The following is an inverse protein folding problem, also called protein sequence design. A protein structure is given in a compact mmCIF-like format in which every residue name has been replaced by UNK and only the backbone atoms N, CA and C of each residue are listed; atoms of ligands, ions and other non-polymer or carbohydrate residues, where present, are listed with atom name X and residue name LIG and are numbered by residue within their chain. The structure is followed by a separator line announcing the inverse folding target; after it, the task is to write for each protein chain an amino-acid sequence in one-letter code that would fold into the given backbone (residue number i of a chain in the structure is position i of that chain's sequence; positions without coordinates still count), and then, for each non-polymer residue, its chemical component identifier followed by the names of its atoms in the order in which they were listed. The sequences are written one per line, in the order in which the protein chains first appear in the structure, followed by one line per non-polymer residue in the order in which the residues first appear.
data_IF_151484476918
#
_entry.id   IF_151484476918
#
_cell.length_a   1.000
_cell.length_b   1.000
_cell.length_c   1.000
_cell.angle_alpha   90.00
_cell.angle_beta   90.00
_cell.angle_gamma   90.00
#
_symmetry.space_group_name_H-M   'P 1'
#
loop_
_entity.id
_entity.type
_entity.pdbx_description
1 polymer ?
#
# COMPACT_ATOMS: atom_id res chain seq x y z
N UNK A 1 -0.57 -38.40 17.93
CA UNK A 1 -1.82 -38.32 18.69
C UNK A 1 -3.63 -38.51 18.94
N UNK A 2 -3.56 -37.34 18.15
CA UNK A 2 -5.28 -37.24 18.48
C UNK A 2 -6.14 -38.73 17.59
N UNK A 3 -5.65 -39.64 16.58
CA UNK A 3 -5.97 -40.09 16.04
C UNK A 3 -5.84 -41.66 17.09
N UNK A 4 -5.24 -41.41 17.46
CA UNK A 4 -5.19 -43.13 18.28
C UNK A 4 -6.18 -42.79 19.65
N UNK A 5 -6.49 -41.43 20.19
CA UNK A 5 -7.61 -41.45 21.16
C UNK A 5 -8.91 -41.63 20.51
N UNK A 6 -9.25 -40.93 19.23
CA UNK A 6 -10.50 -41.43 18.09
C UNK A 6 -10.96 -42.77 18.46
N UNK A 7 -9.97 -43.33 18.02
CA UNK A 7 -10.23 -44.96 17.39
C UNK A 7 -10.60 -46.22 18.80
N UNK A 8 -9.91 -45.35 19.99
CA UNK A 8 -10.29 -45.88 20.74
C UNK A 8 -11.46 -45.58 21.71
N UNK A 9 -11.99 -44.34 21.12
CA UNK A 9 -13.27 -43.93 21.62
C UNK A 9 -14.45 -44.71 20.57
N UNK A 10 -14.22 -45.06 19.56
CA UNK A 10 -14.88 -45.14 18.38
C UNK A 10 -15.62 -46.80 19.20
N UNK A 11 -13.88 -47.71 19.37
CA UNK A 11 -13.61 -49.07 19.73
C UNK A 11 -14.57 -49.04 20.99
N UNK A 12 -14.61 -48.47 21.78
CA UNK A 12 -15.40 -48.18 22.89
C UNK A 12 -17.15 -48.11 22.86
N UNK A 13 -17.63 -46.81 22.15
CA UNK A 13 -19.07 -46.87 21.55
C UNK A 13 -19.45 -48.21 21.45
N UNK A 14 -18.56 -48.68 20.20
CA UNK A 14 -19.41 -49.95 20.01
C UNK A 14 -19.41 -50.96 20.81
N UNK A 15 -18.43 -51.34 21.12
CA UNK A 15 -18.75 -52.47 22.65
C UNK A 15 -20.13 -51.83 23.48
N UNK A 16 -20.26 -50.76 24.11
CA UNK A 16 -20.48 -50.66 24.75
C UNK A 16 -22.68 -50.60 23.91
N UNK A 17 -22.42 -50.23 22.36
CA UNK A 17 -23.69 -50.20 21.91
C UNK A 17 -24.12 -52.04 21.86
N UNK A 18 -22.66 -52.75 21.70
CA UNK A 18 -23.09 -53.93 21.19
C UNK A 18 -23.69 -54.91 23.02
N UNK A 19 -23.24 -54.48 23.79
CA UNK A 19 -23.56 -54.99 25.10
C UNK A 19 -24.78 -54.80 25.92
N UNK A 20 -25.38 -53.25 25.67
CA UNK A 20 -26.39 -52.50 25.68
C UNK A 20 -27.73 -53.87 25.52
N UNK A 21 -27.34 -53.63 24.01
CA UNK A 21 -28.18 -54.63 22.97
C UNK A 21 -28.39 -55.91 23.86
N UNK A 22 -27.06 -56.37 23.75
CA UNK A 22 -27.60 -58.05 24.50
C UNK A 22 -28.40 -57.82 25.76
N UNK A 23 -27.42 -57.66 27.02
CA UNK A 23 -28.20 -57.28 27.97
C UNK A 23 -29.86 -57.26 27.74
N UNK A 24 -30.41 -55.94 26.86
CA UNK A 24 -32.03 -55.41 26.96
C UNK A 24 -32.64 -57.21 26.09
N UNK A 25 -31.59 -58.04 25.57
CA UNK A 25 -32.25 -59.07 24.93
C UNK A 25 -32.42 -59.79 26.40
N UNK A 26 -31.11 -59.89 26.73
CA UNK A 26 -31.56 -60.99 28.21
C UNK A 26 -32.32 -61.03 29.09
N UNK A 27 -32.13 -59.18 29.38
CA UNK A 27 -33.48 -59.11 30.41
C UNK A 27 -35.15 -58.96 29.51
N UNK A 28 -35.10 -59.11 28.37
CA UNK A 28 -36.60 -59.71 27.66
C UNK A 28 -36.70 -61.16 28.24
N UNK A 29 -35.51 -62.02 27.87
CA UNK A 29 -36.11 -63.30 28.00
C UNK A 29 -35.95 -63.76 29.28
N UNK A 30 -35.79 -63.23 30.19
CA UNK A 30 -36.06 -63.41 31.84
C UNK A 30 -37.27 -62.85 32.03
N UNK A 31 -37.99 -61.89 31.63
CA UNK A 31 -39.00 -61.19 32.03
C UNK A 31 -40.30 -62.12 31.41
N UNK A 32 -39.61 -62.59 30.22
CA UNK A 32 -40.69 -63.68 29.62
C UNK A 32 -40.64 -65.40 30.36
N UNK A 33 -39.57 -65.35 30.36
CA UNK A 33 -39.78 -66.69 31.63
C UNK A 33 -39.83 -66.59 32.80
N UNK A 34 -39.82 -65.71 33.73
CA UNK A 34 -40.68 -65.24 34.75
C UNK A 34 -42.41 -65.15 34.52
N UNK A 35 -42.89 -64.59 33.35
CA UNK A 35 -44.05 -64.60 33.16
C UNK A 35 -44.50 -65.94 32.61
N UNK A 36 -43.98 -66.86 31.98
CA UNK A 36 -44.38 -68.02 32.18
C UNK A 36 -44.32 -68.97 33.23
N UNK A 37 -43.53 -68.61 33.56
CA UNK A 37 -43.27 -69.54 35.62
C UNK A 37 -44.41 -69.29 36.56
N UNK A 38 -45.16 -67.74 36.22
CA UNK A 38 -46.24 -67.78 37.52
C UNK A 38 -47.39 -67.94 36.50
N UNK A 39 -47.42 -67.94 35.21
CA UNK A 39 -48.63 -69.02 34.55
C UNK A 39 -48.89 -70.18 35.13
N UNK A 40 -47.75 -70.92 34.81
CA UNK A 40 -47.84 -72.32 35.28
C UNK A 40 -47.79 -72.48 37.02
N UNK A 41 -47.22 -71.61 37.74
CA UNK A 41 -47.66 -72.01 39.55
C UNK A 41 -49.30 -71.52 39.60
N UNK A 42 -49.19 -70.13 38.48
CA UNK A 42 -51.39 -70.24 38.71
C UNK A 42 -52.20 -71.49 38.34
N UNK A 43 -52.04 -71.83 36.95
CA UNK A 43 -52.53 -73.06 36.59
C UNK A 43 -52.64 -74.21 37.88
N UNK A 44 -51.08 -74.66 37.90
CA UNK A 44 -51.30 -75.73 39.55
C UNK A 44 -51.83 -75.18 40.58
N UNK A 45 -51.97 -74.08 41.16
CA UNK A 45 -52.39 -73.59 42.33
C UNK A 45 -53.88 -74.09 42.36
N UNK A 46 -54.74 -73.21 40.91
CA UNK A 46 -55.86 -73.56 40.59
C UNK A 46 -56.40 -75.02 40.53
N UNK A 47 -55.51 -76.15 39.54
CA UNK A 47 -55.48 -77.78 39.89
C UNK A 47 -55.49 -78.00 41.38
N UNK A 48 -54.88 -77.65 42.47
CA UNK A 48 -54.56 -78.19 43.13
C UNK A 48 -55.62 -77.58 44.05
N UNK A 49 -56.51 -76.53 43.84
CA UNK A 49 -57.44 -76.05 44.40
C UNK A 49 -58.59 -76.65 44.04
N UNK A 50 -58.56 -77.19 42.98
CA UNK A 50 -59.52 -78.16 42.44
C UNK A 50 -60.06 -79.38 42.98
N UNK A 51 -58.63 -80.11 42.74
CA UNK A 51 -58.25 -81.20 43.96
C UNK A 51 -59.09 -81.30 45.14
N UNK A 52 -58.61 -80.20 45.96
CA UNK A 52 -58.59 -80.30 47.13
C UNK A 52 -60.60 -80.13 47.24
N UNK A 53 -61.65 -79.03 46.51
CA UNK A 53 -62.42 -78.99 46.18
C UNK A 53 -63.33 -80.97 46.14
N UNK A 54 -62.91 -81.31 45.20
CA UNK A 54 -62.87 -83.01 44.92
C UNK A 54 -63.24 -83.65 45.68
N UNK A 55 -62.07 -83.73 46.66
CA UNK A 55 -61.32 -84.43 47.73
C UNK A 55 -62.39 -84.71 49.13
N UNK A 56 -62.93 -83.07 49.28
CA UNK A 56 -63.96 -82.76 50.30
C UNK A 56 -65.15 -83.26 50.06
N UNK A 57 -65.37 -83.13 48.51
CA UNK A 57 -66.88 -83.21 48.34
C UNK A 57 -67.44 -85.17 48.15
N UNK A 58 -66.35 -85.90 47.95
CA UNK A 58 -66.03 -87.09 47.75
C UNK A 58 -66.34 -88.05 49.30
N UNK A 59 -66.14 -87.47 50.53
CA UNK A 59 -66.82 -87.98 51.93
C UNK A 59 -65.54 -88.81 52.02
N UNK A 60 -65.24 -88.64 53.46
CA UNK A 60 -63.71 -89.09 53.89
C UNK A 60 -63.51 -90.33 53.97
N UNK A 61 -63.92 -91.49 53.53
CA UNK A 61 -63.80 -92.72 53.20
C UNK A 61 -62.54 -93.11 52.01
N UNK A 62 -61.33 -93.31 53.04
CA UNK A 62 -60.21 -93.77 52.68
C UNK A 62 -59.13 -93.07 51.32
N UNK A 63 -59.46 -91.65 52.07
CA UNK A 63 -57.65 -90.87 51.57
C UNK A 63 -56.77 -91.46 52.21
N UNK A 64 -56.26 -92.42 51.41
CA UNK A 64 -54.87 -92.95 52.13
C UNK A 64 -54.20 -91.92 52.50
N UNK A 65 -53.26 -92.01 53.99
CA UNK A 65 -52.12 -90.98 54.60
C UNK A 65 -51.35 -90.69 53.59
N UNK A 66 -50.79 -91.83 52.28
CA UNK A 66 -50.28 -91.13 51.35
C UNK A 66 -50.73 -89.87 50.37
N UNK A 67 -52.15 -90.15 50.24
CA UNK A 67 -52.45 -88.82 49.77
C UNK A 67 -52.54 -87.64 50.29
N UNK A 68 -52.88 -87.80 51.09
CA UNK A 68 -52.74 -86.49 52.19
C UNK A 68 -51.44 -86.14 52.20
N UNK A 69 -50.37 -86.80 52.59
CA UNK A 69 -48.85 -86.51 52.68
C UNK A 69 -48.85 -86.13 50.99
N UNK A 70 -49.25 -86.46 50.14
CA UNK A 70 -48.38 -85.85 48.62
C UNK A 70 -49.54 -84.75 48.33
N UNK A 71 -50.44 -84.28 49.07
CA UNK A 71 -51.02 -83.19 48.47
C UNK A 71 -50.15 -82.18 49.74
N UNK A 72 -50.20 -82.27 50.90
CA UNK A 72 -48.94 -81.36 51.59
C UNK A 72 -47.41 -81.25 51.45
N UNK A 73 -46.67 -82.33 50.72
CA UNK A 73 -45.84 -81.98 49.99
C UNK A 73 -45.91 -80.85 48.03
N UNK A 74 -46.93 -81.04 48.34
CA UNK A 74 -47.28 -80.01 46.57
C UNK A 74 -47.74 -78.59 47.25
N UNK A 75 -47.99 -78.22 47.75
CA UNK A 75 -48.52 -76.98 48.81
C UNK A 75 -47.31 -76.82 49.03
N UNK A 76 -46.55 -77.50 49.98
CA UNK A 76 -45.29 -77.00 50.27
C UNK A 76 -44.23 -76.52 49.10
N UNK A 77 -43.99 -77.67 48.21
CA UNK A 77 -43.27 -77.31 46.72
C UNK A 77 -43.49 -75.93 46.37
N UNK A 78 -44.89 -75.67 46.14
CA UNK A 78 -45.92 -74.58 45.27
C UNK A 78 -45.58 -73.22 46.27
N UNK A 79 -45.63 -73.26 47.60
CA UNK A 79 -45.04 -72.04 48.35
C UNK A 79 -43.56 -71.66 48.11
N UNK A 80 -42.78 -72.74 48.26
CA UNK A 80 -41.37 -72.40 47.97
C UNK A 80 -40.92 -71.73 46.46
N UNK A 81 -41.78 -72.30 45.39
CA UNK A 81 -41.90 -71.75 44.32
C UNK A 81 -42.09 -70.50 44.24
N UNK A 82 -43.19 -70.22 44.85
CA UNK A 82 -43.93 -68.73 45.02
C UNK A 82 -42.56 -67.86 45.86
N UNK A 83 -42.14 -68.32 46.72
CA UNK A 83 -40.96 -67.37 47.50
C UNK A 83 -39.89 -67.34 46.53
N UNK A 84 -39.46 -68.44 45.29
CA UNK A 84 -38.57 -68.18 45.24
C UNK A 84 -38.57 -67.32 43.56
N UNK A 85 -39.84 -67.59 43.37
CA UNK A 85 -40.37 -65.90 42.04
C UNK A 85 -39.99 -64.58 42.77
N UNK A 86 -40.75 -64.29 43.65
CA UNK A 86 -40.75 -63.28 44.36
C UNK A 86 -39.29 -62.99 44.73
N UNK A 87 -38.61 -63.98 45.22
CA UNK A 87 -36.87 -63.47 45.49
C UNK A 87 -36.55 -62.99 43.78
N UNK A 88 -36.83 -63.61 42.91
CA UNK A 88 -36.01 -63.29 41.69
C UNK A 88 -36.73 -62.16 41.18
N UNK A 89 -37.98 -61.79 41.43
CA UNK A 89 -38.45 -60.45 41.01
C UNK A 89 -37.79 -59.23 41.29
N UNK A 90 -37.65 -59.09 43.04
CA UNK A 90 -36.77 -58.49 44.09
C UNK A 90 -35.36 -58.36 43.12
N UNK A 91 -34.78 -58.83 42.98
CA UNK A 91 -33.07 -58.98 42.78
C UNK A 91 -33.18 -58.21 41.09
N UNK A 92 -34.36 -59.08 40.42
CA UNK A 92 -34.42 -58.03 38.81
C UNK A 92 -35.06 -56.82 38.58
N UNK A 93 -35.97 -56.48 39.63
CA UNK A 93 -35.97 -54.82 40.17
C UNK A 93 -34.44 -53.89 40.83
N UNK A 94 -33.99 -54.83 41.62
CA UNK A 94 -32.49 -54.27 41.83
C UNK A 94 -31.61 -54.29 40.81
N UNK A 95 -31.51 -55.03 39.87
CA UNK A 95 -30.82 -54.66 38.96
C UNK A 95 -31.01 -54.01 37.80
N UNK A 96 -32.38 -53.95 37.47
CA UNK A 96 -32.84 -52.94 36.72
C UNK A 96 -32.74 -51.69 36.95
N UNK A 97 -32.77 -51.59 38.51
CA UNK A 97 -32.30 -49.90 39.24
C UNK A 97 -31.04 -49.57 38.49
N UNK A 98 -30.30 -50.17 38.90
CA UNK A 98 -28.76 -50.22 38.65
C UNK A 98 -28.29 -50.26 37.27
N UNK A 99 -28.68 -50.73 36.35
CA UNK A 99 -29.24 -50.45 34.87
C UNK A 99 -29.46 -49.24 34.75
N UNK A 100 -30.30 -48.75 35.09
CA UNK A 100 -30.96 -47.47 34.65
C UNK A 100 -30.03 -46.42 35.64
N UNK A 101 -29.28 -46.01 36.18
CA UNK A 101 -28.36 -45.42 37.38
C UNK A 101 -26.66 -45.45 35.98
N UNK A 102 -26.56 -46.67 35.42
CA UNK A 102 -25.38 -46.89 34.34
C UNK A 102 -25.72 -46.50 33.43
N UNK A 103 -26.69 -46.29 33.01
CA UNK A 103 -27.10 -45.49 31.31
C UNK A 103 -27.40 -43.98 31.45
N UNK A 104 -27.61 -43.70 32.90
CA UNK A 104 -27.66 -42.15 33.01
C UNK A 104 -25.89 -41.56 33.49
N UNK A 105 -25.73 -42.40 33.28
CA UNK A 105 -23.97 -41.96 34.29
C UNK A 105 -23.40 -42.21 32.83
N UNK A 106 -23.23 -42.71 31.93
CA UNK A 106 -22.81 -42.67 30.59
C UNK A 106 -23.41 -41.77 29.50
N UNK A 107 -24.71 -41.61 29.73
CA UNK A 107 -25.34 -40.31 28.59
C UNK A 107 -24.72 -39.11 29.72
N UNK A 108 -24.10 -38.74 31.11
CA UNK A 108 -23.69 -37.85 31.36
C UNK A 108 -22.38 -37.59 30.87
N UNK A 109 -21.17 -38.80 30.87
CA UNK A 109 -20.08 -38.86 30.27
C UNK A 109 -20.16 -38.54 28.54
N UNK A 110 -21.23 -39.06 28.18
CA UNK A 110 -21.39 -38.51 26.46
C UNK A 110 -21.11 -37.30 26.21
N UNK A 111 -22.31 -36.55 27.13
CA UNK A 111 -22.28 -35.20 27.00
C UNK A 111 -21.23 -34.65 27.49
N UNK A 112 -20.10 -34.79 28.51
CA UNK A 112 -18.78 -34.24 28.89
C UNK A 112 -17.84 -34.33 27.95
N UNK A 113 -17.79 -35.70 27.18
CA UNK A 113 -16.94 -35.84 26.11
C UNK A 113 -17.28 -35.23 24.84
N UNK A 114 -18.27 -34.71 24.27
CA UNK A 114 -18.77 -34.02 23.54
C UNK A 114 -18.33 -32.56 23.50
N UNK A 115 -18.55 -32.22 24.63
CA UNK A 115 -18.13 -30.44 25.44
C UNK A 115 -16.61 -30.77 25.22
N UNK A 116 -16.01 -31.20 25.91
CA UNK A 116 -14.69 -31.32 25.75
C UNK A 116 -14.09 -31.33 24.14
N UNK A 117 -14.58 -32.15 23.85
CA UNK A 117 -13.78 -32.19 21.74
C UNK A 117 -14.67 -30.92 21.12
N UNK A 118 -15.47 -30.07 21.71
CA UNK A 118 -16.29 -29.17 20.93
C UNK A 118 -15.01 -27.98 22.15
N UNK A 119 -14.60 -27.96 22.59
CA UNK A 119 -13.81 -27.14 23.38
C UNK A 119 -12.28 -27.30 22.88
N UNK A 120 -12.10 -28.30 22.80
CA UNK A 120 -10.68 -28.78 21.71
C UNK A 120 -10.31 -28.03 20.43
N UNK A 121 -11.40 -28.16 20.08
CA UNK A 121 -11.63 -27.92 18.64
C UNK A 121 -11.40 -26.57 18.68
N UNK A 122 -12.34 -25.72 19.24
CA UNK A 122 -12.16 -24.20 19.61
C UNK A 122 -10.78 -23.58 19.93
N UNK A 123 -10.55 -24.84 20.84
CA UNK A 123 -8.88 -24.23 21.08
C UNK A 123 -7.77 -24.09 19.90
N UNK A 124 -8.04 -25.40 19.40
CA UNK A 124 -6.99 -25.54 18.09
C UNK A 124 -7.59 -24.60 16.87
N UNK A 125 -8.71 -24.05 16.46
CA UNK A 125 -8.48 -22.61 15.85
C UNK A 125 -8.74 -21.46 15.99
N UNK A 126 -8.31 -21.35 17.68
CA UNK A 126 -7.40 -20.50 18.57
C UNK A 126 -6.28 -20.18 18.15
N UNK A 127 -5.85 -21.30 18.52
CA UNK A 127 -4.13 -21.38 18.59
C UNK A 127 -4.07 -21.24 16.38
N UNK A 128 -4.01 -21.76 15.51
CA UNK A 128 -4.08 -21.67 14.30
C UNK A 128 -4.39 -19.93 14.17
N UNK A 129 -5.18 -19.58 14.52
CA UNK A 129 -5.43 -17.83 14.13
C UNK A 129 -4.38 -17.42 14.99
N UNK A 130 -3.75 -17.68 15.98
CA UNK A 130 -2.63 -17.27 16.69
C UNK A 130 -1.17 -17.40 16.02
N UNK A 131 -1.08 -18.82 15.52
CA UNK A 131 0.14 -18.66 14.63
C UNK A 131 -0.09 -18.33 13.43
N UNK A 132 -1.16 -17.88 12.83
CA UNK A 132 -0.91 -17.30 11.34
C UNK A 132 -0.72 -15.56 11.87
N UNK A 133 -1.31 -15.02 12.72
CA UNK A 133 -1.23 -13.88 13.19
C UNK A 133 0.64 -13.83 13.86
N UNK A 134 1.23 -14.57 14.35
CA UNK A 134 2.87 -14.96 14.33
C UNK A 134 3.16 -14.81 13.39
N UNK A 135 3.32 -15.93 12.51
CA UNK A 135 3.56 -15.72 11.18
C UNK A 135 4.00 -14.03 10.42
N UNK A 136 2.64 -13.38 10.70
CA UNK A 136 2.74 -12.40 9.69
C UNK A 136 3.42 -11.12 10.62
N UNK A 137 3.91 -10.94 11.90
CA UNK A 137 4.47 -10.70 12.65
C UNK A 137 5.84 -10.46 12.28
N UNK A 138 6.81 -11.88 11.97
CA UNK A 138 7.91 -12.68 11.56
C UNK A 138 8.35 -11.65 9.99
N UNK A 139 7.16 -11.99 8.87
CA UNK A 139 7.05 -10.98 7.80
C UNK A 139 7.48 -9.69 8.18
N UNK A 140 6.60 -8.83 8.82
CA UNK A 140 6.71 -7.47 9.15
C UNK A 140 8.53 -7.10 9.81
N UNK A 141 8.65 -8.21 10.90
CA UNK A 141 10.17 -7.90 11.30
C UNK A 141 11.08 -7.66 9.81
N UNK A 142 11.03 -8.49 9.33
CA UNK A 142 12.17 -8.73 8.30
C UNK A 142 11.84 -7.73 6.99
N UNK A 143 10.48 -7.33 6.80
CA UNK A 143 10.29 -5.94 6.25
C UNK A 143 11.25 -4.38 6.69
N UNK A 144 10.80 -4.42 8.10
CA UNK A 144 11.36 -3.51 9.02
C UNK A 144 12.91 -3.20 9.00
N UNK A 145 13.55 -4.79 9.77
CA UNK A 145 15.31 -4.75 8.99
C UNK A 145 15.65 -4.70 8.07
N UNK A 146 15.36 -4.55 6.82
CA UNK A 146 15.65 -4.36 5.35
C UNK A 146 15.29 -2.88 4.95
N UNK A 147 14.39 -2.44 5.71
CA UNK A 147 14.15 -0.62 5.74
C UNK A 147 14.75 0.06 6.38
N UNK A 148 15.25 -0.23 7.83
CA UNK A 148 16.43 -0.14 8.32
C UNK A 148 17.77 -0.14 7.31
N UNK A 149 18.47 -0.90 6.87
CA UNK A 149 19.35 -1.30 6.48
C UNK A 149 19.53 -0.41 5.26
N UNK A 150 18.23 -0.26 4.76
CA UNK A 150 18.25 0.64 3.30
C UNK A 150 18.64 2.00 3.67
N UNK A 151 18.20 2.56 5.05
CA UNK A 151 18.04 3.97 5.44
C UNK A 151 19.02 4.17 6.08
N UNK A 152 20.03 3.43 7.00
CA UNK A 152 21.47 3.01 6.91
C UNK A 152 22.55 3.64 5.80
N UNK A 153 22.05 2.73 4.96
CA UNK A 153 23.11 2.93 3.70
C UNK A 153 22.61 4.27 2.84
N UNK A 154 21.57 5.04 2.69
CA UNK A 154 21.72 5.90 2.32
C UNK A 154 21.88 7.38 3.53
N UNK A 155 22.00 7.23 5.13
CA UNK A 155 22.47 8.33 5.58
C UNK A 155 24.40 7.82 5.43
N UNK A 156 24.55 7.08 5.20
CA UNK A 156 26.35 6.96 5.10
C UNK A 156 26.96 7.35 3.21
N UNK A 157 25.95 7.02 2.39
CA UNK A 157 25.93 7.59 1.20
C UNK A 157 26.25 9.11 1.39
N UNK A 158 24.74 9.83 1.72
CA UNK A 158 24.77 11.29 2.45
C UNK A 158 26.12 12.01 2.95
N UNK A 159 26.49 11.20 3.91
CA UNK A 159 27.66 11.52 4.65
C UNK A 159 28.97 11.62 3.67
N UNK A 160 29.03 10.64 3.30
CA UNK A 160 29.83 10.59 1.90
C UNK A 160 30.34 11.61 0.87
N UNK A 161 28.64 11.84 0.35
CA UNK A 161 28.41 13.16 -0.31
C UNK A 161 28.64 14.23 0.44
N UNK A 162 28.32 14.53 1.32
CA UNK A 162 28.76 15.82 2.20
C UNK A 162 30.44 15.75 2.27
N UNK A 163 30.80 15.04 2.57
CA UNK A 163 32.15 15.01 2.95
C UNK A 163 33.32 15.12 1.89
N UNK A 164 32.43 14.82 0.77
CA UNK A 164 33.56 15.16 -0.98
C UNK A 164 32.72 16.77 -1.48
N UNK A 165 31.52 16.98 -1.26
CA UNK A 165 31.77 18.45 -0.79
C UNK A 165 32.04 19.44 -0.64
N UNK A 166 32.54 18.79 0.87
CA UNK A 166 33.24 19.69 1.72
C UNK A 166 35.03 20.05 0.78
N UNK A 167 35.25 18.45 0.44
CA UNK A 167 36.75 18.50 -0.18
C UNK A 167 36.90 19.69 -1.44
N UNK A 168 35.60 19.77 -2.04
CA UNK A 168 35.85 20.21 -3.24
C UNK A 168 35.31 21.79 -2.79
N UNK A 169 34.33 22.21 -2.24
CA UNK A 169 34.57 23.55 -1.68
C UNK A 169 36.26 24.42 -0.91
N UNK A 170 36.30 23.42 -0.31
CA UNK A 170 38.03 23.25 -0.38
C UNK A 170 39.12 23.80 -1.21
N UNK A 171 39.04 22.99 -2.45
CA UNK A 171 39.93 22.93 -3.38
C UNK A 171 39.41 24.32 -4.55
N UNK A 172 38.35 24.36 -4.50
CA UNK A 172 37.74 25.41 -5.35
C UNK A 172 38.11 27.11 -5.33
N UNK A 173 38.11 26.96 -3.72
CA UNK A 173 39.04 28.16 -2.41
C UNK A 173 40.11 28.19 -3.08
N UNK A 174 40.70 27.22 -2.70
CA UNK A 174 42.15 27.15 -3.01
C UNK A 174 42.43 27.77 -4.43
N UNK A 175 42.06 27.26 -5.62
CA UNK A 175 41.91 27.47 -6.95
C UNK A 175 41.24 28.98 -7.14
N UNK A 176 40.69 29.48 -6.63
CA UNK A 176 40.31 31.27 -6.56
C UNK A 176 41.34 32.01 -5.82
N UNK A 177 41.82 31.57 -4.84
CA UNK A 177 42.99 32.62 -5.28
C UNK A 177 44.49 32.45 -5.36
N UNK A 178 44.33 30.91 -6.28
CA UNK A 178 45.52 30.96 -6.95
C UNK A 178 45.30 31.73 -8.25
N UNK A 179 44.28 32.23 -8.55
CA UNK A 179 43.40 32.86 -9.64
C UNK A 179 43.97 34.15 -9.52
N UNK A 180 43.48 34.93 -8.24
CA UNK A 180 43.39 36.12 -7.87
C UNK A 180 45.42 36.13 -7.64
N UNK A 181 45.79 35.44 -7.57
CA UNK A 181 47.77 36.18 -7.60
C UNK A 181 48.14 35.68 -8.91
N UNK A 182 47.49 35.06 -9.87
CA UNK A 182 47.62 35.32 -11.23
C UNK A 182 47.81 36.41 -11.70
N UNK A 183 46.08 36.71 -11.16
CA UNK A 183 45.94 38.12 -11.94
C UNK A 183 46.85 39.05 -10.94
N UNK A 184 47.09 38.87 -10.22
CA UNK A 184 47.85 40.36 -9.38
C UNK A 184 49.35 40.41 -10.54
N UNK A 185 49.53 39.30 -10.56
CA UNK A 185 50.93 38.94 -11.19
C UNK A 185 51.32 39.44 -12.79
N UNK A 186 49.69 38.86 -13.53
CA UNK A 186 49.80 39.37 -14.70
C UNK A 186 49.55 41.20 -14.81
N UNK A 187 49.06 41.70 -13.67
CA UNK A 187 48.50 43.23 -13.70
C UNK A 187 50.25 43.85 -13.25
N UNK A 188 50.72 43.45 -12.23
CA UNK A 188 52.40 43.99 -12.21
C UNK A 188 52.85 43.82 -13.47
N UNK A 189 52.70 42.68 -14.60
CA UNK A 189 53.61 42.51 -15.52
C UNK A 189 52.64 43.55 -16.68
N UNK A 190 51.69 44.00 -16.80
CA UNK A 190 50.96 44.97 -17.56
C UNK A 190 51.77 45.96 -17.13
N UNK A 191 51.65 46.51 -16.19
CA UNK A 191 52.01 48.03 -15.59
C UNK A 191 53.41 48.07 -15.95
N UNK A 192 54.52 47.52 -15.51
CA UNK A 192 55.78 47.07 -16.46
C UNK A 192 55.66 47.06 -17.38
N UNK A 193 55.26 46.59 -18.79
CA UNK A 193 55.09 46.45 -19.96
C UNK A 193 54.72 47.74 -20.44
N UNK A 194 53.19 48.92 -20.02
CA UNK A 194 53.03 50.08 -20.35
C UNK A 194 53.89 50.87 -19.66
N UNK A 195 54.89 50.63 -19.23
CA UNK A 195 56.33 51.74 -18.91
C UNK A 195 56.85 51.58 -19.43
N UNK A 196 57.00 50.64 -20.83
CA UNK A 196 58.30 50.05 -21.86
C UNK A 196 57.84 50.75 -22.97
N UNK A 197 56.85 50.46 -22.78
CA UNK A 197 55.39 50.60 -24.48
C UNK A 197 54.48 52.12 -24.51
N UNK A 198 55.10 53.30 -23.97
CA UNK A 198 54.81 54.62 -24.40
C UNK A 198 54.05 55.07 -26.05
N UNK A 199 53.03 54.12 -26.56
CA UNK A 199 52.55 54.38 -27.94
C UNK A 199 51.27 55.76 -27.44
N UNK A 200 50.61 56.32 -28.28
CA UNK A 200 49.57 57.45 -27.94
C UNK A 200 48.60 56.63 -28.01
N UNK A 201 47.29 56.80 -26.79
CA UNK A 201 46.60 55.83 -27.10
C UNK A 201 45.74 56.60 -28.35
N UNK A 202 44.68 55.54 -29.19
CA UNK A 202 43.59 55.48 -30.13
C UNK A 202 42.40 56.19 -29.45
N UNK A 203 41.37 56.82 -30.00
CA UNK A 203 40.12 57.22 -28.88
C UNK A 203 39.36 55.91 -28.99
N UNK A 204 38.54 56.24 -28.03
CA UNK A 204 37.23 55.01 -27.53
C UNK A 204 35.92 55.55 -28.78
N UNK A 205 35.31 54.21 -29.05
CA UNK A 205 34.43 54.74 -29.99
C UNK A 205 33.28 55.07 -29.34
N UNK A 206 32.56 56.04 -29.55
CA UNK A 206 31.11 56.79 -29.25
C UNK A 206 29.92 56.32 -29.47
N UNK A 207 28.84 56.71 -28.64
CA UNK A 207 27.16 56.38 -28.84
C UNK A 207 26.66 56.00 -30.42
N UNK A 208 27.25 56.40 -30.88
CA UNK A 208 26.68 56.45 -32.61
C UNK A 208 27.18 55.00 -33.39
N UNK A 209 28.24 54.88 -33.05
CA UNK A 209 28.37 53.50 -33.56
C UNK A 209 27.68 52.16 -33.28
N UNK A 210 27.33 51.59 -32.14
CA UNK A 210 26.70 50.85 -31.66
C UNK A 210 25.04 51.06 -32.79
N UNK A 211 24.50 51.98 -32.86
CA UNK A 211 23.70 52.05 -33.59
C UNK A 211 23.54 51.80 -34.87
N UNK A 212 25.00 51.50 -35.93
CA UNK A 212 24.66 51.52 -37.28
C UNK A 212 25.32 49.96 -37.43
N UNK A 213 25.05 49.27 -36.39
CA UNK A 213 25.58 47.62 -36.56
C UNK A 213 24.08 46.87 -37.46
N UNK A 214 23.12 47.51 -37.95
CA UNK A 214 22.06 47.02 -38.38
C UNK A 214 21.83 46.59 -40.24
N UNK A 215 23.13 47.40 -40.64
CA UNK A 215 23.25 47.10 -41.93
C UNK A 215 24.66 46.48 -42.22
N UNK A 216 24.78 45.26 -43.19
CA UNK A 216 25.56 45.28 -44.01
C UNK A 216 25.45 45.31 -45.44
N UNK A 217 26.24 46.30 -46.06
CA UNK A 217 26.12 46.76 -47.39
C UNK A 217 25.55 45.83 -48.50
N UNK A 218 24.56 44.83 -48.62
CA UNK A 218 24.01 44.02 -49.21
C UNK A 218 22.64 43.43 -49.08
N UNK A 219 22.26 43.82 -47.75
CA UNK A 219 20.86 44.23 -47.59
C UNK A 219 20.13 42.98 -47.45
N UNK A 220 21.44 42.07 -46.82
CA UNK A 220 20.85 41.14 -46.01
C UNK A 220 21.05 40.81 -44.34
N UNK A 221 19.54 40.48 -43.57
CA UNK A 221 19.30 40.36 -42.32
C UNK A 221 20.82 39.28 -41.20
N UNK A 222 21.33 40.10 -40.76
CA UNK A 222 22.78 39.38 -39.67
C UNK A 222 22.25 38.47 -39.21
N UNK A 223 22.73 37.53 -38.50
CA UNK A 223 22.10 36.42 -38.08
C UNK A 223 22.70 36.50 -36.39
N UNK A 224 21.86 36.41 -35.58
CA UNK A 224 22.26 36.84 -34.45
C UNK A 224 23.74 35.92 -33.89
N UNK A 225 23.86 34.85 -34.07
CA UNK A 225 25.48 34.43 -33.76
C UNK A 225 26.50 35.37 -34.29
N UNK A 226 26.49 36.12 -35.74
CA UNK A 226 27.23 36.91 -36.52
C UNK A 226 27.13 38.42 -35.75
N UNK A 227 25.77 39.03 -35.02
CA UNK A 227 26.12 39.65 -34.31
C UNK A 227 26.43 40.04 -33.08
N UNK A 228 26.65 38.49 -32.04
CA UNK A 228 26.83 38.66 -31.13
C UNK A 228 28.78 38.64 -31.17
N UNK A 229 29.64 37.78 -32.42
CA UNK A 229 30.31 37.84 -32.64
C UNK A 229 31.00 39.43 -32.90
N UNK A 230 31.06 39.90 -33.91
CA UNK A 230 30.63 41.24 -34.31
C UNK A 230 30.98 42.06 -33.03
N UNK A 231 30.40 42.37 -31.81
CA UNK A 231 29.96 42.94 -30.54
C UNK A 231 30.92 42.53 -29.65
N UNK A 232 31.90 41.84 -30.00
CA UNK A 232 33.34 41.04 -28.96
C UNK A 232 32.68 40.55 -28.00
N UNK A 233 31.27 40.09 -27.90
CA UNK A 233 30.68 39.32 -26.72
C UNK A 233 31.21 37.83 -26.51
N UNK A 234 31.08 37.25 -27.53
CA UNK A 234 31.46 35.42 -28.14
C UNK A 234 32.79 35.38 -29.45
N UNK A 235 33.41 34.68 -29.18
CA UNK A 235 34.07 34.61 -30.09
C UNK A 235 33.88 33.25 -31.12
N UNK A 236 34.59 33.53 -32.31
CA UNK A 236 34.18 32.70 -33.79
C UNK A 236 34.05 30.55 -33.08
N UNK A 237 35.13 30.42 -32.22
CA UNK A 237 35.28 29.51 -31.40
C UNK A 237 33.60 29.03 -31.04
N UNK A 238 33.76 30.14 -29.96
CA UNK A 238 32.58 29.30 -29.28
C UNK A 238 30.83 29.40 -29.75
N UNK A 239 31.02 30.33 -30.66
CA UNK A 239 29.79 30.15 -31.70
C UNK A 239 29.68 29.15 -32.78
N UNK A 240 30.72 28.46 -32.86
CA UNK A 240 30.73 27.39 -33.45
C UNK A 240 30.29 26.13 -32.76
N UNK A 241 30.72 26.37 -31.56
CA UNK A 241 30.94 24.88 -30.41
C UNK A 241 29.48 24.97 -30.03
N UNK A 242 28.67 25.89 -30.02
CA UNK A 242 26.84 26.18 -29.45
C UNK A 242 26.52 25.87 -30.56
N UNK A 243 26.44 26.45 -31.98
CA UNK A 243 26.01 25.91 -33.08
C UNK A 243 26.34 23.73 -33.20
N UNK A 244 27.05 23.46 -33.05
CA UNK A 244 27.60 22.20 -32.75
C UNK A 244 27.05 21.48 -31.36
N UNK A 245 26.53 21.87 -30.81
CA UNK A 245 25.80 21.63 -29.32
C UNK A 245 24.14 21.88 -30.19
N UNK A 246 23.98 22.76 -30.40
CA UNK A 246 22.88 23.02 -31.64
C UNK A 246 22.26 21.77 -31.82
N UNK A 247 23.23 21.77 -32.98
CA UNK A 247 23.09 20.20 -34.12
C UNK A 247 22.52 19.17 -33.73
N UNK A 248 23.21 18.97 -31.99
CA UNK A 248 22.79 17.73 -31.49
C UNK A 248 21.71 17.94 -30.65
N UNK A 249 21.17 19.13 -30.66
CA UNK A 249 19.64 18.76 -30.11
C UNK A 249 18.90 20.30 -30.98
N UNK A 250 18.37 20.16 -31.88
CA UNK A 250 17.32 20.90 -32.77
C UNK A 250 16.32 21.42 -32.35
N UNK A 251 15.66 20.91 -31.39
CA UNK A 251 14.87 21.71 -30.47
C UNK A 251 15.49 22.66 -29.79
N UNK A 252 16.59 23.34 -29.31
CA UNK A 252 17.20 24.26 -28.11
C UNK A 252 17.29 24.85 -28.99
N UNK A 253 17.26 26.72 -28.43
CA UNK A 253 17.70 27.67 -30.02
C UNK A 253 18.96 28.00 -29.25
N UNK A 254 19.71 28.50 -29.96
CA UNK A 254 21.65 29.29 -30.20
C UNK A 254 21.49 29.53 -28.68
N UNK A 255 20.40 30.90 -28.72
CA UNK A 255 20.76 31.71 -27.56
C UNK A 255 20.62 31.17 -26.32
N UNK A 256 19.51 29.95 -25.82
CA UNK A 256 19.77 29.19 -24.66
C UNK A 256 20.82 28.65 -24.22
N UNK A 257 21.79 27.83 -25.90
CA UNK A 257 22.59 27.54 -25.50
C UNK A 257 23.95 28.02 -25.48
N UNK A 258 23.73 29.22 -25.98
CA UNK A 258 24.72 29.95 -25.19
C UNK A 258 25.34 30.81 -23.82
N UNK A 259 23.90 30.73 -23.41
CA UNK A 259 23.72 30.73 -21.99
C UNK A 259 24.28 29.53 -21.30
N UNK A 260 23.68 28.31 -21.87
CA UNK A 260 23.81 27.56 -20.89
C UNK A 260 25.43 26.77 -20.62
N UNK A 261 25.87 27.56 -21.77
CA UNK A 261 27.64 26.97 -21.94
C UNK A 261 28.03 27.87 -21.09
N UNK A 262 27.50 29.45 -20.77
CA UNK A 262 28.25 30.62 -19.99
C UNK A 262 28.91 31.55 -21.05
N UNK A 263 28.32 31.72 -22.12
CA UNK A 263 29.30 32.38 -23.52
C UNK A 263 28.92 34.27 -23.26
N UNK A 264 27.38 33.48 -23.24
CA UNK A 264 26.48 35.17 -22.85
C UNK A 264 25.56 35.26 -22.10
N UNK A 265 25.47 36.22 -21.14
CA UNK A 265 24.00 36.38 -20.13
C UNK A 265 22.95 36.58 -21.25
N UNK A 266 21.91 36.49 -20.51
CA UNK A 266 20.48 36.00 -21.13
C UNK A 266 19.69 37.26 -21.71
N UNK A 267 20.69 38.51 -21.09
CA UNK A 267 20.23 40.02 -21.38
C UNK A 267 20.91 40.44 -22.99
N UNK A 268 21.66 39.72 -22.76
CA UNK A 268 22.57 40.65 -24.03
C UNK A 268 22.28 39.15 -25.12
N UNK A 269 21.61 38.20 -25.42
CA UNK A 269 21.07 37.70 -26.11
C UNK A 269 20.06 38.20 -26.54
N UNK A 270 19.04 38.63 -25.84
CA UNK A 270 17.63 39.20 -25.66
C UNK A 270 17.82 40.87 -26.31
N UNK A 271 19.14 41.48 -26.18
CA UNK A 271 19.23 42.54 -26.90
C UNK A 271 19.79 42.51 -28.37
N UNK A 272 20.30 41.27 -28.70
CA UNK A 272 21.22 41.10 -29.98
C UNK A 272 19.83 40.44 -30.95
N UNK A 273 18.81 39.61 -30.35
CA UNK A 273 17.21 39.41 -30.73
C UNK A 273 16.24 40.34 -31.44
N UNK A 274 16.71 41.32 -30.14
CA UNK A 274 15.90 42.45 -30.78
C UNK A 274 16.58 43.27 -31.76
N UNK A 275 18.20 43.53 -31.86
CA UNK A 275 18.16 44.11 -32.89
C UNK A 275 18.29 43.38 -34.31
N UNK A 276 18.43 42.31 -34.27
CA UNK A 276 18.01 41.10 -35.32
C UNK A 276 16.79 41.41 -36.45
N UNK A 277 15.72 41.48 -35.27
CA UNK A 277 14.44 41.53 -35.44
C UNK A 277 13.61 43.24 -35.57
N UNK A 278 14.35 44.24 -35.56
CA UNK A 278 14.13 45.22 -35.27
C UNK A 278 12.84 45.84 -34.04
N UNK A 279 13.09 44.87 -32.96
CA UNK A 279 11.94 44.89 -32.26
C UNK A 279 12.48 44.73 -30.62
N UNK A 280 11.68 46.08 -29.92
CA UNK A 280 12.47 46.93 -28.76
C UNK A 280 12.61 45.63 -27.51
N UNK A 281 13.83 45.74 -27.09
CA UNK A 281 13.98 45.17 -26.13
C UNK A 281 13.43 45.85 -24.55
N UNK A 282 12.75 44.87 -23.40
CA UNK A 282 12.23 45.72 -22.56
C UNK A 282 12.70 44.77 -20.99
N UNK A 283 13.42 45.49 -20.12
CA UNK A 283 13.46 44.85 -19.02
C UNK A 283 12.36 45.09 -17.86
N UNK A 284 11.94 43.97 -17.29
CA UNK A 284 10.41 43.61 -16.78
C UNK A 284 10.75 43.65 -15.21
N UNK A 285 10.73 45.33 -14.80
CA UNK A 285 10.94 45.54 -13.29
C UNK A 285 10.00 45.56 -12.37
N UNK A 286 9.54 46.30 -11.45
CA UNK A 286 8.17 46.45 -10.70
C UNK A 286 7.72 47.75 -10.95
N UNK A 287 7.89 48.40 -11.77
CA UNK A 287 7.44 49.75 -12.37
C UNK A 287 7.18 49.45 -13.98
N UNK A 288 7.26 48.79 -14.92
CA UNK A 288 7.66 48.67 -15.81
C UNK A 288 6.11 47.97 -16.28
N UNK A 289 5.65 47.05 -16.09
CA UNK A 289 4.31 46.68 -15.88
C UNK A 289 3.11 47.01 -15.32
N UNK A 290 2.33 47.00 -15.87
CA UNK A 290 0.39 47.74 -15.72
C UNK A 290 -0.02 46.36 -15.83
N UNK A 291 -0.64 46.28 -14.44
CA UNK A 291 -1.28 45.12 -13.65
C UNK A 291 -2.55 44.85 -14.75
N UNK A 292 -3.24 45.93 -14.67
CA UNK A 292 -4.41 46.04 -15.89
C UNK A 292 -4.14 45.35 -17.18
N UNK A 293 -3.11 45.59 -17.68
CA UNK A 293 -2.63 45.19 -18.97
C UNK A 293 -2.14 43.91 -18.73
N UNK A 294 -1.55 43.06 -17.81
CA UNK A 294 -0.95 41.67 -17.54
C UNK A 294 -1.93 41.10 -17.17
N UNK A 295 -3.17 41.70 -16.62
CA UNK A 295 -4.43 40.33 -16.24
C UNK A 295 -5.54 40.32 -17.73
N UNK A 296 -5.05 40.82 -18.77
CA UNK A 296 -6.15 40.80 -20.44
C UNK A 296 -6.22 38.80 -20.50
N UNK A 297 -4.75 38.58 -20.17
CA UNK A 297 -4.67 36.84 -20.69
C UNK A 297 -4.87 36.27 -18.82
N UNK A 298 -4.82 34.60 -19.34
CA UNK A 298 -4.63 33.75 -18.16
C UNK A 298 -3.38 34.31 -18.12
N UNK A 299 -3.43 33.82 -16.57
CA UNK A 299 -1.99 33.40 -16.29
C UNK A 299 -1.23 31.92 -16.93
N UNK A 300 -2.03 30.84 -17.29
CA UNK A 300 -1.70 29.70 -18.24
C UNK A 300 -1.25 29.76 -19.07
N UNK A 301 -2.06 31.02 -19.97
CA UNK A 301 -1.59 31.55 -21.19
C UNK A 301 0.01 32.09 -21.33
N UNK A 302 0.39 32.56 -20.70
CA UNK A 302 1.59 34.11 -20.19
C UNK A 302 2.07 32.50 -20.09
N UNK A 303 2.11 31.96 -19.00
CA UNK A 303 3.21 30.32 -18.45
C UNK A 303 3.50 29.45 -20.20
N UNK A 304 2.41 29.58 -20.55
CA UNK A 304 2.28 28.01 -21.81
C UNK A 304 3.17 28.86 -22.85
N UNK A 305 3.31 29.86 -23.35
CA UNK A 305 4.08 30.24 -23.72
C UNK A 305 5.41 31.21 -23.65
N UNK A 306 5.34 31.73 -22.35
CA UNK A 306 6.35 32.44 -21.48
C UNK A 306 6.13 33.53 -22.58
N UNK A 307 5.28 34.69 -21.76
CA UNK A 307 4.68 35.90 -22.60
C UNK A 307 3.98 36.62 -21.23
N UNK A 308 4.30 37.86 -21.79
CA UNK A 308 3.32 39.02 -20.36
C UNK A 308 3.28 40.35 -21.48
N UNK A 309 1.62 40.57 -21.37
CA UNK A 309 1.06 41.82 -21.78
C UNK A 309 1.91 42.77 -20.00
N UNK A 310 2.49 43.96 -21.42
CA UNK A 310 3.07 45.22 -20.10
C UNK A 310 2.24 45.86 -20.56
N UNK A 311 1.46 46.27 -21.06
CA UNK A 311 1.08 47.68 -21.61
C UNK A 311 -0.15 47.84 -22.20
N UNK A 312 -0.87 48.02 -22.23
CA UNK A 312 -1.94 48.44 -23.23
C UNK A 312 -2.40 49.44 -24.17
N UNK A 313 -2.86 49.49 -24.89
CA UNK A 313 -3.16 50.74 -25.92
C UNK A 313 -4.63 50.73 -26.20
N UNK A 314 -5.65 52.00 -26.57
CA UNK A 314 -6.11 51.60 -27.57
C UNK A 314 -6.54 50.56 -28.45
N UNK A 315 -5.64 50.74 -29.27
CA UNK A 315 -5.76 49.62 -30.58
C UNK A 315 -4.96 48.49 -30.43
N UNK A 316 -4.05 48.19 -29.71
CA UNK A 316 -2.82 47.02 -29.15
C UNK A 316 -2.65 46.75 -27.92
N UNK A 317 -1.41 45.52 -27.92
CA UNK A 317 -1.21 45.14 -26.51
C UNK A 317 0.33 45.44 -26.85
N UNK A 318 1.30 45.90 -26.21
CA UNK A 318 2.75 45.23 -26.09
C UNK A 318 3.01 44.47 -24.88
N UNK A 319 3.34 43.16 -25.84
CA UNK A 319 3.63 41.93 -25.05
C UNK A 319 5.14 41.79 -25.20
N UNK A 320 5.57 41.70 -23.74
CA UNK A 320 6.75 40.63 -23.87
C UNK A 320 7.08 39.57 -24.04
N UNK A 321 7.71 38.66 -24.71
CA UNK A 321 7.94 37.64 -25.46
C UNK A 321 9.23 37.05 -25.17
N UNK A 322 9.63 36.18 -24.68
CA UNK A 322 10.98 35.06 -24.40
C UNK A 322 11.34 35.04 -25.74
N UNK A 323 10.40 34.69 -26.93
CA UNK A 323 10.39 33.85 -28.23
C UNK A 323 9.82 35.25 -29.21
N UNK A 324 9.90 36.64 -29.73
CA UNK A 324 9.22 37.48 -30.69
C UNK A 324 9.18 36.35 -31.94
N UNK A 325 9.51 35.27 -32.12
CA UNK A 325 9.59 34.47 -33.57
C UNK A 325 8.01 33.67 -33.19
N UNK A 326 7.72 33.01 -32.41
CA UNK A 326 6.56 32.70 -31.80
C UNK A 326 5.17 32.80 -32.20
N UNK A 327 4.63 33.13 -33.31
CA UNK A 327 3.96 33.32 -34.57
C UNK A 327 2.41 32.85 -33.72
N UNK A 328 2.32 31.65 -33.36
CA UNK A 328 1.40 31.11 -32.63
C UNK A 328 1.20 32.03 -31.01
N UNK A 329 2.07 31.95 -30.41
CA UNK A 329 1.89 32.93 -28.97
C UNK A 329 1.23 34.22 -29.44
N UNK A 330 1.98 34.72 -30.86
CA UNK A 330 1.07 36.21 -30.96
C UNK A 330 -0.51 36.35 -31.32
N UNK A 331 -0.54 34.91 -32.21
CA UNK A 331 -2.24 34.81 -32.54
C UNK A 331 -3.07 34.49 -31.16
N UNK A 332 -2.59 33.46 -30.39
CA UNK A 332 -2.72 32.92 -29.24
C UNK A 332 -3.65 34.27 -28.57
N UNK A 333 -2.80 35.14 -27.77
CA UNK A 333 -2.59 36.35 -27.60
C UNK A 333 -3.71 37.07 -28.15
N UNK A 334 -3.61 37.47 -29.56
CA UNK A 334 -4.18 38.36 -30.29
C UNK A 334 -5.86 37.74 -30.13
N UNK A 335 -6.21 36.84 -30.49
CA UNK A 335 -7.78 35.89 -29.93
C UNK A 335 -8.00 36.44 -28.17
N UNK A 336 -7.05 35.80 -27.58
CA UNK A 336 -7.62 35.81 -26.28
C UNK A 336 -7.73 37.46 -26.22
N UNK A 337 -7.19 38.33 -26.34
CA UNK A 337 -7.66 40.25 -26.17
C UNK A 337 -8.00 40.63 -26.93
N UNK A 338 -8.62 39.85 -28.18
CA UNK A 338 -8.96 40.96 -29.52
C UNK A 338 -8.26 42.24 -30.12
N UNK A 339 -6.69 42.08 -29.54
CA UNK A 339 -6.32 43.58 -29.94
C UNK A 339 -5.22 42.86 -30.51
N UNK A 340 -4.41 43.75 -31.33
CA UNK A 340 -3.36 43.83 -32.01
C UNK A 340 -2.43 43.69 -31.46
N UNK A 341 -1.52 42.72 -31.43
CA UNK A 341 -0.04 42.18 -30.65
C UNK A 341 1.11 42.93 -30.81
N UNK A 342 1.75 43.78 -30.43
CA UNK A 342 3.16 44.49 -30.61
C UNK A 342 4.16 44.15 -29.38
N UNK A 343 4.75 42.90 -30.62
CA UNK A 343 5.59 42.32 -29.67
C UNK A 343 6.82 42.99 -29.20
N UNK A 344 7.71 42.58 -28.03
CA UNK A 344 8.79 43.47 -27.00
C UNK A 344 9.24 42.06 -26.98
N UNK A 345 10.44 42.22 -27.15
CA UNK A 345 11.69 41.03 -26.27
C UNK A 345 12.05 41.19 -24.90
N UNK A 346 11.79 40.10 -24.05
CA UNK A 346 12.33 39.99 -22.61
C UNK A 346 13.10 39.17 -22.55
N UNK A 347 13.81 38.95 -21.37
CA UNK A 347 14.37 37.69 -20.84
C UNK A 347 13.36 36.72 -20.36
N UNK A 348 13.73 35.14 -20.39
CA UNK A 348 12.73 34.35 -20.02
C UNK A 348 12.56 34.48 -18.63
N UNK A 349 13.71 34.63 -17.70
CA UNK A 349 14.00 35.19 -16.42
C UNK A 349 12.92 35.77 -16.16
N UNK A 350 13.21 36.97 -16.71
CA UNK A 350 12.09 38.22 -16.24
C UNK A 350 10.84 37.91 -16.41
N UNK A 351 10.18 37.58 -17.60
CA UNK A 351 9.31 37.29 -17.63
C UNK A 351 8.50 36.12 -16.90
N UNK A 352 9.34 35.13 -16.33
CA UNK A 352 8.57 34.24 -15.72
C UNK A 352 8.86 34.37 -13.88
N UNK A 353 9.68 35.58 -13.68
CA UNK A 353 9.29 36.52 -11.98
C UNK A 353 7.92 36.93 -12.31
N UNK A 354 8.16 37.54 -13.74
CA UNK A 354 7.02 38.80 -13.10
C UNK A 354 5.26 37.92 -13.23
N UNK A 355 5.77 37.33 -14.10
CA UNK A 355 4.22 35.81 -13.94
C UNK A 355 4.39 35.67 -12.59
N UNK A 356 4.99 34.80 -12.12
CA UNK A 356 4.80 34.11 -10.30
C UNK A 356 5.12 35.25 -9.61
N UNK A 357 4.88 36.71 -9.75
CA UNK A 357 4.69 38.00 -9.39
C UNK A 357 3.22 38.14 -9.41
N UNK A 358 2.76 38.54 -10.56
CA UNK A 358 1.34 39.39 -10.73
C UNK A 358 0.15 38.19 -11.46
N UNK A 359 0.14 36.75 -11.60
CA UNK A 359 -0.64 36.08 -11.18
C UNK A 359 -0.17 34.78 -10.01
N UNK A 360 0.09 35.51 -9.02
CA UNK A 360 -0.30 34.49 -7.43
C UNK A 360 -2.01 34.49 -7.04
N UNK A 361 -2.40 33.58 -7.73
CA UNK A 361 -3.51 32.32 -7.20
C UNK A 361 -2.73 31.00 -7.49
N UNK A 362 -3.11 29.98 -6.27
CA UNK A 362 -3.10 28.44 -6.97
C UNK A 362 -4.17 28.54 -7.22
N UNK A 363 -4.29 27.94 -8.75
CA UNK A 363 -5.54 26.82 -9.29
C UNK A 363 -5.97 26.16 -8.48
N UNK A 364 -7.40 26.34 -7.68
CA UNK A 364 -8.24 25.58 -7.28
C UNK A 364 -8.81 24.75 -8.24
#
# INVERSE_FOLDING_TARGET
MSQGADDIFAKLEAAIAQWSAQLTSAQHDLAECLTQAKAHLNALAEKAAADKARAEVAGKSAVSETAARQQAEREEALDASKRRVAQLEQLLAERESTLRATEERLAELENTQTRLRARDEASRDEIAKAQGQAAKVGELERTLEELKRRAQADHDRATALATEIESAVRARAEAERQIDELRSEIDTLRRANASLTRHPRAPEPTEEEVLLAGTDGAGQKRKMGEILVNADIITAEQLDNALAEQRADPRRRLGAVLVDLGYAEEDVIARALGSQLEIPFIRLDEKSVDEDAARIISGRLARFHTVLPVAQRRDGVILAMANPLDLVAIEDVSLATGKRVEPAVATPSDIEAAIDRLYKQPVA
#
